data_IF_063209286025
#
_entry.id   IF_063209286025
#
_cell.length_a   1.000
_cell.length_b   1.000
_cell.length_c   1.000
_cell.angle_alpha   90.00
_cell.angle_beta   90.00
_cell.angle_gamma   90.00
#
_symmetry.space_group_name_H-M   'P 1'
#
loop_
_entity.id
_entity.type
_entity.pdbx_description
1 polymer ?
#
# COMPACT_ATOMS: atom_id res chain seq x y z
N UNK A 1 29.39 -35.23 2.00
CA UNK A 1 28.49 -34.75 3.25
C UNK A 1 27.20 -34.08 3.31
N UNK A 2 26.26 -34.72 3.22
CA UNK A 2 24.88 -34.05 3.08
C UNK A 2 24.54 -32.98 4.50
N UNK A 3 25.29 -32.46 4.39
CA UNK A 3 24.60 -31.33 5.34
C UNK A 3 23.60 -30.52 5.07
N UNK A 4 22.40 -30.73 4.59
CA UNK A 4 21.55 -30.23 4.25
C UNK A 4 20.81 -30.14 5.35
N UNK A 5 20.93 -29.77 6.79
CA UNK A 5 20.48 -29.55 7.84
C UNK A 5 19.58 -27.97 7.56
N UNK A 6 18.41 -28.25 8.01
CA UNK A 6 16.92 -27.52 7.75
C UNK A 6 17.38 -25.73 8.50
N UNK A 7 18.01 -25.25 7.07
CA UNK A 7 18.36 -24.13 7.61
C UNK A 7 17.14 -22.77 8.19
N UNK A 8 17.14 -22.78 9.33
CA UNK A 8 16.09 -21.95 9.67
C UNK A 8 16.49 -20.42 9.97
N UNK A 9 15.36 -19.84 8.92
CA UNK A 9 15.40 -18.29 8.98
C UNK A 9 14.63 -17.71 9.77
N UNK A 10 15.21 -16.42 10.70
CA UNK A 10 14.19 -15.47 10.78
C UNK A 10 14.02 -13.96 10.05
N UNK A 11 13.40 -13.55 10.22
CA UNK A 11 13.45 -12.13 9.95
C UNK A 11 13.26 -11.04 11.17
N UNK A 12 14.17 -10.16 10.68
CA UNK A 12 14.50 -9.37 11.29
C UNK A 12 13.07 -7.82 11.23
N UNK A 13 12.99 -7.58 12.79
CA UNK A 13 11.81 -7.21 13.48
C UNK A 13 12.20 -5.56 12.70
N UNK A 14 11.19 -4.37 12.39
CA UNK A 14 11.10 -3.19 11.95
C UNK A 14 12.14 -2.34 13.14
N UNK A 15 12.88 -1.87 12.20
CA UNK A 15 13.69 -0.89 13.32
C UNK A 15 15.28 -1.40 13.83
N UNK A 16 15.29 -2.85 13.69
CA UNK A 16 16.00 -3.38 13.85
C UNK A 16 17.11 -3.43 12.91
N UNK A 17 18.20 -2.81 12.75
CA UNK A 17 19.50 -2.80 11.84
C UNK A 17 20.04 -4.27 11.65
N UNK A 18 20.92 -4.71 10.98
CA UNK A 18 21.42 -6.08 10.94
C UNK A 18 22.96 -5.71 11.52
N UNK A 19 23.29 -4.82 11.48
CA UNK A 19 24.67 -4.12 12.26
C UNK A 19 23.89 -4.12 14.25
N UNK A 20 23.01 -4.26 14.81
CA UNK A 20 22.36 -4.16 15.97
C UNK A 20 21.96 -5.83 16.71
N UNK A 21 22.20 -6.67 15.36
CA UNK A 21 21.81 -8.31 16.32
C UNK A 21 23.20 -8.57 16.90
N UNK A 22 22.76 -8.74 18.07
CA UNK A 22 23.47 -9.68 18.95
C UNK A 22 23.08 -11.36 18.89
N UNK A 23 24.27 -11.89 19.48
CA UNK A 23 23.96 -13.30 19.14
C UNK A 23 22.64 -14.30 20.13
N UNK A 24 22.56 -13.00 21.15
CA UNK A 24 21.08 -13.64 22.09
C UNK A 24 19.79 -13.06 21.41
N UNK A 25 19.63 -12.33 20.95
CA UNK A 25 18.66 -11.74 19.86
C UNK A 25 18.51 -12.74 18.71
N UNK A 26 19.43 -12.91 18.18
CA UNK A 26 19.50 -14.23 16.84
C UNK A 26 18.91 -15.29 17.26
N UNK A 27 19.57 -15.46 18.36
CA UNK A 27 18.73 -17.34 19.15
C UNK A 27 17.26 -17.52 19.66
N UNK A 28 17.06 -16.11 20.06
CA UNK A 28 15.27 -15.44 20.02
C UNK A 28 14.79 -15.25 18.97
N UNK A 29 15.33 -14.46 17.89
CA UNK A 29 14.54 -14.74 16.81
C UNK A 29 14.37 -16.29 16.01
N UNK A 30 15.23 -16.98 16.10
CA UNK A 30 15.26 -18.32 14.96
C UNK A 30 14.20 -19.54 15.93
N UNK A 31 14.23 -18.84 17.38
CA UNK A 31 12.72 -19.58 18.47
C UNK A 31 11.18 -19.35 17.96
N UNK A 32 11.27 -18.34 16.85
CA UNK A 32 10.09 -17.94 16.61
C UNK A 32 9.62 -18.88 15.31
N UNK A 33 8.02 -19.77 15.67
CA UNK A 33 6.98 -19.30 16.24
C UNK A 33 7.01 -19.60 18.00
N UNK A 34 6.77 -18.39 18.74
CA UNK A 34 6.85 -18.84 19.99
C UNK A 34 5.36 -18.54 20.40
N UNK A 35 4.93 -20.41 21.02
CA UNK A 35 3.85 -20.13 21.85
C UNK A 35 3.60 -19.97 23.24
N UNK A 36 2.80 -19.22 23.34
CA UNK A 36 2.35 -18.76 24.95
C UNK A 36 1.76 -19.34 25.36
N UNK A 37 0.58 -20.38 25.42
CA UNK A 37 -0.36 -21.26 26.37
C UNK A 37 -1.38 -21.28 25.33
N UNK A 38 -1.97 -21.79 26.24
CA UNK A 38 -3.90 -22.03 25.31
C UNK A 38 -4.72 -21.01 25.81
N UNK A 39 -5.46 -21.22 24.96
CA UNK A 39 -6.78 -20.24 25.03
C UNK A 39 -7.82 -20.21 25.75
N UNK A 40 -8.21 -19.95 27.16
CA UNK A 40 -8.81 -20.11 28.24
C UNK A 40 -10.54 -20.59 27.45
N UNK A 41 -10.85 -19.66 26.52
CA UNK A 41 -12.13 -20.54 26.27
C UNK A 41 -12.26 -21.58 25.02
N UNK A 42 -11.24 -21.51 24.15
CA UNK A 42 -11.52 -22.78 23.10
C UNK A 42 -10.20 -23.76 23.02
N UNK A 43 -9.42 -23.49 24.18
CA UNK A 43 -8.42 -24.58 24.26
C UNK A 43 -7.21 -24.74 23.25
N UNK A 44 -7.23 -23.62 22.23
CA UNK A 44 -6.57 -23.89 21.00
C UNK A 44 -5.33 -22.59 21.36
N UNK A 45 -3.90 -23.01 20.70
CA UNK A 45 -2.63 -22.36 21.05
C UNK A 45 -2.78 -20.50 20.59
N UNK A 46 -2.14 -20.10 21.29
CA UNK A 46 -1.86 -18.48 21.09
C UNK A 46 -0.53 -18.28 20.90
N UNK A 47 -0.18 -18.46 19.49
CA UNK A 47 1.38 -18.17 18.77
C UNK A 47 1.69 -16.85 18.89
N UNK A 48 2.93 -16.25 19.12
CA UNK A 48 3.37 -14.90 18.79
C UNK A 48 4.43 -15.14 17.68
N UNK A 49 4.16 -14.46 16.40
CA UNK A 49 5.14 -14.41 15.46
C UNK A 49 5.24 -13.42 14.70
N UNK A 50 6.05 -13.39 13.68
CA UNK A 50 6.40 -11.84 12.68
C UNK A 50 6.25 -12.64 11.55
N UNK A 51 5.01 -11.46 11.14
CA UNK A 51 4.93 -11.60 9.38
C UNK A 51 5.65 -10.18 8.58
N UNK A 52 4.30 -10.20 7.65
CA UNK A 52 4.88 -8.63 6.86
C UNK A 52 4.51 -7.79 7.30
N UNK A 53 3.37 -7.33 7.95
CA UNK A 53 3.15 -6.56 8.68
C UNK A 53 3.37 -5.81 9.96
N UNK A 54 4.55 -6.78 10.34
CA UNK A 54 4.88 -6.86 11.69
C UNK A 54 4.50 -7.98 12.93
N UNK A 55 5.15 -8.19 14.33
CA UNK A 55 4.73 -8.94 14.84
C UNK A 55 3.04 -9.09 15.20
N UNK A 56 2.73 -10.70 15.24
CA UNK A 56 1.21 -10.73 15.26
C UNK A 56 0.76 -11.55 16.36
N UNK A 57 -0.44 -11.47 17.11
CA UNK A 57 -0.67 -13.10 17.30
C UNK A 57 -1.49 -13.63 16.60
N UNK A 58 -1.40 -15.21 16.53
CA UNK A 58 -2.15 -15.86 15.90
C UNK A 58 -2.67 -17.03 16.85
N UNK A 59 -4.43 -17.03 16.74
CA UNK A 59 -5.46 -18.10 17.69
C UNK A 59 -5.79 -18.64 16.39
N UNK A 60 -5.93 -20.06 16.26
CA UNK A 60 -6.23 -20.57 15.18
C UNK A 60 -7.28 -20.10 13.78
N UNK A 61 -8.05 -19.16 13.74
CA UNK A 61 -8.21 -18.41 12.07
C UNK A 61 -8.02 -17.13 12.79
N UNK A 62 -8.19 -16.24 13.85
CA UNK A 62 -7.95 -15.30 14.05
C UNK A 62 -6.39 -14.67 14.29
N UNK A 63 -6.69 -13.56 13.68
CA UNK A 63 -4.74 -12.98 13.92
C UNK A 63 -5.22 -11.46 14.73
N UNK A 64 -4.29 -10.87 15.36
CA UNK A 64 -4.18 -9.62 15.77
C UNK A 64 -3.00 -9.13 15.53
N UNK A 65 -2.82 -8.11 15.52
CA UNK A 65 -1.39 -6.88 15.34
C UNK A 65 -0.73 -7.05 16.77
N UNK A 66 0.44 -7.12 17.43
CA UNK A 66 0.97 -7.13 18.49
C UNK A 66 1.33 -5.17 18.36
N UNK A 67 -0.01 -4.92 19.41
CA UNK A 67 1.10 -2.93 19.72
C UNK A 67 2.15 -3.05 20.29
N UNK A 68 2.34 -1.61 19.57
CA UNK A 68 3.90 -1.07 19.50
C UNK A 68 4.38 -1.13 21.32
N UNK A 69 3.41 -1.46 22.41
CA UNK A 69 3.92 -1.33 23.31
C UNK A 69 4.51 -2.72 23.83
N UNK A 70 4.09 -3.25 23.54
CA UNK A 70 4.60 -4.80 23.27
C UNK A 70 5.50 -5.88 22.58
N UNK A 71 6.45 -6.22 23.09
CA UNK A 71 7.31 -6.67 22.05
C UNK A 71 7.30 -8.21 21.82
N UNK A 72 7.72 -8.40 21.29
CA UNK A 72 7.35 -9.85 20.56
C UNK A 72 7.59 -10.90 21.21
N UNK A 73 9.09 -10.59 21.37
CA UNK A 73 9.96 -11.30 22.57
C UNK A 73 9.84 -11.87 23.60
N UNK A 74 8.76 -11.00 24.51
CA UNK A 74 8.73 -10.26 25.61
C UNK A 74 6.80 -10.99 26.16
N UNK A 75 5.87 -10.65 25.43
CA UNK A 75 4.68 -10.68 25.37
C UNK A 75 4.09 -11.95 26.32
N UNK A 76 3.37 -11.77 27.35
CA UNK A 76 2.45 -12.93 27.92
C UNK A 76 1.70 -12.96 27.62
N UNK A 77 0.99 -14.65 27.87
CA UNK A 77 -0.50 -15.05 27.75
C UNK A 77 -1.13 -14.13 28.01
N UNK A 78 -1.43 -13.79 29.29
CA UNK A 78 -2.43 -12.95 29.42
C UNK A 78 -2.66 -11.28 28.48
N UNK A 79 -1.41 -10.49 28.08
CA UNK A 79 -1.33 -9.55 27.16
C UNK A 79 -1.60 -10.40 25.96
N UNK A 80 -1.38 -11.13 25.36
CA UNK A 80 -1.79 -11.46 23.99
C UNK A 80 -3.51 -12.07 24.26
N UNK A 81 -4.03 -12.77 25.33
CA UNK A 81 -5.30 -12.31 25.53
C UNK A 81 -5.93 -11.29 25.17
N UNK A 82 -5.71 -10.02 26.34
CA UNK A 82 -5.82 -8.74 25.77
C UNK A 82 -6.44 -8.23 24.55
N UNK A 83 -5.21 -8.28 23.59
CA UNK A 83 -4.99 -7.99 22.40
C UNK A 83 -5.78 -8.48 21.38
N UNK A 84 -6.25 -10.83 21.95
CA UNK A 84 -7.32 -10.61 20.77
C UNK A 84 -8.81 -10.53 20.87
N UNK A 85 -9.12 -10.29 22.09
CA UNK A 85 -9.97 -9.77 22.63
C UNK A 85 -10.67 -8.44 21.86
N UNK A 86 -9.70 -7.19 21.62
CA UNK A 86 -9.91 -6.47 21.18
C UNK A 86 -10.03 -6.50 19.60
N UNK A 87 -11.09 -5.96 19.31
CA UNK A 87 -11.87 -5.96 17.61
C UNK A 87 -11.03 -5.53 16.67
N UNK A 88 -10.38 -6.97 15.42
CA UNK A 88 -10.63 -6.82 13.81
C UNK A 88 -10.10 -4.96 13.79
N UNK A 89 -8.75 -5.07 13.87
CA UNK A 89 -8.33 -3.59 13.25
C UNK A 89 -8.08 -4.44 11.70
N UNK A 90 -8.44 -3.74 10.75
CA UNK A 90 -8.86 -3.99 9.54
C UNK A 90 -7.95 -2.59 9.03
N UNK A 91 -6.95 -2.74 9.27
CA UNK A 91 -5.88 -2.04 8.63
C UNK A 91 -5.29 -2.60 7.03
N UNK A 92 -6.86 -2.34 6.02
CA UNK A 92 -6.20 -2.15 4.72
C UNK A 92 -6.99 -2.35 3.62
N UNK A 93 -8.63 -2.43 4.21
CA UNK A 93 -9.45 -2.82 3.12
C UNK A 93 -10.00 -0.90 3.78
N UNK A 94 -9.97 -0.05 3.45
CA UNK A 94 -10.54 1.12 3.29
C UNK A 94 -11.72 1.45 3.74
N UNK A 95 -12.00 1.10 5.33
CA UNK A 95 -13.15 1.26 5.81
C UNK A 95 -12.21 1.24 7.29
N UNK A 96 -11.73 2.24 7.62
CA UNK A 96 -11.69 3.30 8.67
C UNK A 96 -12.96 3.39 8.91
N UNK A 97 -13.65 3.36 10.20
CA UNK A 97 -14.61 4.54 10.68
C UNK A 97 -15.20 5.39 9.59
N UNK A 98 -16.16 5.30 8.90
CA UNK A 98 -16.40 6.31 7.87
C UNK A 98 -16.57 7.54 8.69
N UNK A 99 -15.72 7.95 8.04
CA UNK A 99 -15.61 9.40 8.72
C UNK A 99 -16.92 10.79 8.56
N UNK A 100 -17.29 11.22 9.52
CA UNK A 100 -18.79 11.36 9.63
C UNK A 100 -18.79 12.30 8.72
N UNK A 101 -19.93 13.02 8.06
CA UNK A 101 -20.23 13.89 6.64
C UNK A 101 -19.90 15.29 7.17
N UNK A 102 -19.07 15.34 5.78
CA UNK A 102 -19.03 17.37 6.51
C UNK A 102 -19.26 18.17 6.77
N UNK A 103 -20.27 18.02 5.42
CA UNK A 103 -21.86 19.00 5.83
C UNK A 103 -23.05 17.41 5.40
N UNK A 104 -24.53 18.65 5.89
CA UNK A 104 -25.44 17.53 5.40
C UNK A 104 -26.32 18.20 4.81
N UNK A 105 -26.81 18.24 3.77
CA UNK A 105 -27.80 19.25 2.53
C UNK A 105 -29.45 18.92 2.79
N UNK A 106 -30.10 19.49 2.13
CA UNK A 106 -31.79 18.73 1.82
C UNK A 106 -31.84 17.59 1.16
N UNK A 107 -33.09 17.22 1.38
CA UNK A 107 -33.37 15.84 0.62
C UNK A 107 -32.90 16.01 -0.69
N UNK A 108 -31.92 15.12 -1.34
CA UNK A 108 -32.41 15.40 -2.86
C UNK A 108 -33.79 14.73 -4.01
N UNK A 109 -34.12 15.29 -4.66
CA UNK A 109 -35.05 15.45 -5.49
C UNK A 109 -35.27 14.05 -6.08
N UNK A 110 -34.19 13.35 -6.51
CA UNK A 110 -33.96 12.28 -7.43
C UNK A 110 -34.53 10.57 -6.06
N UNK A 111 -33.87 10.90 -5.07
CA UNK A 111 -33.55 9.58 -4.41
C UNK A 111 -34.71 10.30 -2.97
N UNK A 112 -35.06 11.23 -1.98
CA UNK A 112 -35.45 11.73 -0.91
C UNK A 112 -34.71 11.61 -0.48
N UNK A 113 -33.36 11.12 -0.38
CA UNK A 113 -32.32 11.01 0.79
C UNK A 113 -31.74 12.23 0.96
N UNK A 114 -30.97 12.29 2.57
CA UNK A 114 -29.94 14.10 2.69
C UNK A 114 -28.85 13.84 1.54
N UNK A 115 -28.86 14.29 1.27
CA UNK A 115 -27.23 14.45 0.63
C UNK A 115 -26.00 15.13 1.33
N UNK A 116 -25.15 13.88 0.94
CA UNK A 116 -23.63 14.35 2.43
C UNK A 116 -22.52 14.65 1.20
N UNK A 117 -22.04 15.62 2.06
CA UNK A 117 -20.83 15.59 1.98
C UNK A 117 -19.68 15.04 2.24
N UNK A 118 -18.69 14.04 1.72
CA UNK A 118 -17.98 13.01 2.20
C UNK A 118 -16.05 13.79 2.21
N UNK A 119 -15.35 13.30 2.64
CA UNK A 119 -13.89 13.02 2.64
C UNK A 119 -13.95 11.35 2.08
N UNK A 120 -13.09 11.53 1.10
CA UNK A 120 -12.89 9.91 0.18
C UNK A 120 -11.65 10.06 0.02
N UNK A 121 -11.55 8.81 -0.83
CA UNK A 121 -9.69 8.39 -0.96
C UNK A 121 -9.04 9.42 -2.24
N UNK A 122 -10.29 9.84 -3.10
CA UNK A 122 -10.16 10.60 -4.30
C UNK A 122 -10.22 12.23 -4.06
N UNK A 123 -10.78 12.60 -2.67
CA UNK A 123 -11.21 13.82 -2.05
C UNK A 123 -13.09 13.66 -2.04
N UNK A 124 -13.07 14.89 -2.08
CA UNK A 124 -13.99 15.60 -1.48
C UNK A 124 -15.49 15.10 -2.32
N UNK A 125 -16.59 14.53 -2.18
CA UNK A 125 -17.21 14.01 -3.24
C UNK A 125 -18.82 13.71 -2.22
N UNK A 126 -19.88 14.21 -3.22
CA UNK A 126 -21.05 14.36 -2.39
C UNK A 126 -21.79 12.86 -2.58
N UNK A 127 -22.94 12.30 -1.40
CA UNK A 127 -23.97 11.39 -1.74
C UNK A 127 -25.25 11.57 -1.78
N UNK A 128 -25.89 10.66 -2.13
CA UNK A 128 -27.39 10.72 -1.95
C UNK A 128 -27.30 9.53 -1.44
N UNK A 129 -26.54 8.47 -0.94
CA UNK A 129 -26.54 7.21 -0.72
C UNK A 129 -26.95 6.10 -1.72
N UNK A 130 -26.97 6.58 -2.96
CA UNK A 130 -27.02 5.98 -4.23
C UNK A 130 -25.87 6.22 -5.59
N UNK A 131 -25.90 7.56 -5.54
CA UNK A 131 -25.02 8.26 -6.75
C UNK A 131 -23.99 8.86 -5.59
N UNK A 132 -22.71 8.58 -6.43
CA UNK A 132 -21.21 9.26 -5.37
C UNK A 132 -21.13 10.35 -6.93
N UNK A 133 -20.87 11.58 -6.39
CA UNK A 133 -20.12 12.45 -7.65
C UNK A 133 -18.85 13.53 -6.71
N UNK A 134 -17.89 13.20 -7.14
CA UNK A 134 -16.71 13.97 -6.87
C UNK A 134 -16.96 15.36 -6.99
N UNK A 135 -16.45 16.08 -6.20
CA UNK A 135 -16.26 17.47 -6.38
C UNK A 135 -15.17 17.71 -6.72
N UNK A 136 -15.16 18.89 -8.37
CA UNK A 136 -14.22 19.71 -8.89
C UNK A 136 -13.17 19.92 -8.08
N UNK A 137 -11.78 20.01 -8.19
CA UNK A 137 -10.84 20.27 -7.68
C UNK A 137 -10.59 22.12 -6.67
N UNK A 138 -11.16 22.94 -7.55
CA UNK A 138 -11.35 24.02 -7.69
C UNK A 138 -12.65 24.36 -6.42
N UNK A 139 -13.41 23.89 -6.25
CA UNK A 139 -14.71 24.24 -5.76
C UNK A 139 -14.32 23.30 -4.43
N UNK A 140 -14.33 24.52 -2.97
CA UNK A 140 -14.53 24.27 -1.87
C UNK A 140 -15.85 23.98 -1.20
N UNK A 141 -15.38 22.50 -0.03
CA UNK A 141 -16.68 21.66 0.17
C UNK A 141 -17.93 22.71 0.83
N UNK A 142 -17.23 24.24 1.34
CA UNK A 142 -17.92 24.88 2.60
C UNK A 142 -18.83 25.69 1.32
N UNK A 143 -18.41 26.14 0.65
CA UNK A 143 -19.27 26.91 -0.62
C UNK A 143 -20.00 25.98 -1.52
N UNK A 144 -20.36 24.61 -1.76
CA UNK A 144 -21.08 23.99 -1.69
C UNK A 144 -22.85 23.94 -1.40
N UNK A 145 -23.52 24.32 -2.69
CA UNK A 145 -24.94 24.84 -2.38
C UNK A 145 -25.64 23.45 -2.84
N UNK A 146 -27.06 23.67 -2.43
CA UNK A 146 -27.98 22.50 -2.69
C UNK A 146 -28.13 22.08 -3.72
N UNK A 147 -28.46 23.22 -4.85
CA UNK A 147 -28.59 23.15 -6.09
C UNK A 147 -27.37 22.64 -7.06
N UNK A 148 -26.01 23.05 -6.43
CA UNK A 148 -24.55 22.91 -7.21
C UNK A 148 -24.59 21.02 -6.60
N UNK A 149 -25.06 20.58 -5.63
CA UNK A 149 -24.85 19.43 -5.07
C UNK A 149 -25.56 18.39 -5.86
N UNK A 150 -27.01 18.76 -5.97
CA UNK A 150 -27.65 18.07 -7.26
C UNK A 150 -27.54 18.24 -8.58
N UNK A 151 -26.84 19.25 -8.94
CA UNK A 151 -26.52 18.80 -10.75
C UNK A 151 -25.34 18.21 -10.76
N UNK A 152 -24.16 17.94 -9.93
CA UNK A 152 -23.74 17.07 -10.05
C UNK A 152 -23.82 15.76 -9.45
N UNK A 153 -24.34 15.54 -8.91
CA UNK A 153 -25.33 14.05 -8.68
C UNK A 153 -26.02 13.56 -10.14
N UNK A 154 -26.73 15.02 -10.67
CA UNK A 154 -27.66 13.91 -11.57
C UNK A 154 -26.58 13.72 -12.88
N UNK A 155 -25.53 14.85 -12.91
CA UNK A 155 -24.18 15.26 -14.12
C UNK A 155 -23.68 13.43 -13.73
N UNK A 156 -24.11 13.25 -12.88
CA UNK A 156 -22.82 11.42 -12.46
C UNK A 156 -23.92 10.65 -13.02
N UNK A 157 -25.45 10.58 -12.28
CA UNK A 157 -26.62 9.90 -13.05
C UNK A 157 -26.46 9.63 -14.11
N UNK A 158 -26.10 10.56 -14.80
CA UNK A 158 -26.39 10.52 -16.65
C UNK A 158 -25.37 9.85 -17.58
N UNK A 159 -23.87 10.18 -16.37
CA UNK A 159 -22.70 9.31 -16.87
C UNK A 159 -22.56 7.89 -16.65
N UNK A 160 -23.77 7.48 -15.88
CA UNK A 160 -23.52 5.87 -15.76
C UNK A 160 -21.77 5.34 -15.25
N UNK A 161 -22.32 4.55 -14.73
CA UNK A 161 -20.86 3.86 -14.25
C UNK A 161 -19.32 3.76 -14.84
N UNK A 162 -18.41 4.00 -14.68
CA UNK A 162 -16.86 4.34 -16.11
C UNK A 162 -16.83 2.80 -16.39
N UNK A 163 -16.76 3.30 -17.71
CA UNK A 163 -16.66 1.70 -18.23
C UNK A 163 -14.54 1.53 -18.04
N UNK A 164 -14.13 0.79 -17.20
CA UNK A 164 -12.84 0.39 -16.79
C UNK A 164 -12.41 -0.18 -18.14
N UNK A 165 -11.63 0.81 -18.61
CA UNK A 165 -10.71 0.32 -20.28
C UNK A 165 -9.85 -0.51 -19.34
N UNK A 166 -9.95 -1.67 -20.35
CA UNK A 166 -9.20 -2.84 -19.81
C UNK A 166 -7.45 -3.06 -20.08
N UNK A 167 -6.48 -3.08 -19.16
CA UNK A 167 -5.57 -2.29 -19.06
C UNK A 167 -4.91 -3.95 -20.14
N UNK A 168 -4.60 -3.46 -21.39
CA UNK A 168 -4.27 -4.63 -22.48
C UNK A 168 -2.98 -5.51 -21.36
N UNK A 169 -3.09 -6.52 -21.09
CA UNK A 169 -2.08 -7.33 -20.64
C UNK A 169 -1.17 -7.41 -21.45
N UNK A 170 0.22 -6.68 -21.22
CA UNK A 170 1.58 -6.78 -21.34
C UNK A 170 1.64 -8.36 -21.75
N UNK A 171 1.90 -8.75 -22.67
CA UNK A 171 2.33 -10.24 -22.45
C UNK A 171 3.55 -10.43 -22.06
N UNK A 172 4.14 -11.18 -20.84
CA UNK A 172 5.05 -11.78 -20.51
C UNK A 172 5.99 -12.24 -21.46
N UNK A 173 6.67 -11.70 -22.11
CA UNK A 173 7.63 -12.99 -23.27
C UNK A 173 8.20 -13.80 -21.83
N UNK A 174 8.06 -15.12 -22.16
CA UNK A 174 8.20 -16.35 -21.26
C UNK A 174 9.79 -16.23 -21.58
N UNK A 175 10.60 -16.72 -20.76
CA UNK A 175 12.40 -16.60 -21.07
C UNK A 175 12.58 -17.91 -21.92
N UNK A 176 13.14 -17.27 -22.61
CA UNK A 176 13.60 -17.96 -23.92
C UNK A 176 14.28 -19.13 -23.51
N UNK A 177 14.12 -20.54 -23.55
CA UNK A 177 15.14 -21.34 -23.63
C UNK A 177 16.16 -21.36 -24.43
N UNK A 178 17.54 -21.46 -24.33
CA UNK A 178 18.82 -21.25 -24.94
C UNK A 178 18.47 -22.75 -25.48
N UNK A 179 18.05 -22.75 -26.66
CA UNK A 179 18.44 -24.00 -27.78
C UNK A 179 19.98 -23.76 -28.48
N UNK A 180 20.62 -24.48 -28.05
CA UNK A 180 22.35 -24.27 -28.56
C UNK A 180 22.02 -24.47 -29.93
N UNK A 181 22.95 -23.63 -30.87
CA UNK A 181 23.28 -23.43 -32.12
C UNK A 181 24.12 -24.53 -32.81
N UNK A 182 23.77 -25.15 -34.17
CA UNK A 182 24.12 -25.93 -34.79
C UNK A 182 24.24 -24.89 -36.44
N UNK A 183 24.94 -24.66 -36.83
CA UNK A 183 25.43 -24.43 -38.32
C UNK A 183 25.19 -24.89 -39.51
N UNK A 184 24.17 -24.53 -40.68
CA UNK A 184 24.44 -25.30 -42.08
C UNK A 184 24.05 -24.08 -42.50
N UNK A 185 24.66 -24.18 -43.82
CA UNK A 185 25.36 -22.84 -44.47
C UNK A 185 24.09 -22.56 -45.67
N UNK A 186 23.97 -21.21 -46.03
CA UNK A 186 23.93 -20.48 -47.34
C UNK A 186 23.07 -20.98 -48.59
N UNK A 187 22.02 -19.88 -48.62
CA UNK A 187 21.96 -19.48 -50.58
C UNK A 187 21.60 -17.83 -50.33
N UNK A 188 22.27 -17.45 -51.08
CA UNK A 188 22.19 -15.82 -51.14
C UNK A 188 20.87 -16.01 -52.58
N UNK A 189 19.70 -14.57 -52.23
CA UNK A 189 19.58 -13.77 -53.55
C UNK A 189 19.28 -12.47 -53.29
N UNK A 190 19.65 -11.75 -54.05
CA UNK A 190 19.88 -10.15 -54.18
C UNK A 190 19.09 -9.99 -55.16
N UNK A 191 18.09 -8.60 -54.57
CA UNK A 191 18.11 -7.38 -56.06
C UNK A 191 17.26 -6.40 -54.98
N UNK A 192 18.02 -5.68 -54.52
CA UNK A 192 18.09 -4.06 -54.83
C UNK A 192 16.93 -3.43 -54.52
N UNK A 193 16.98 -2.16 -53.97
CA UNK A 193 17.38 -1.05 -53.78
C UNK A 193 17.02 0.16 -52.88
N UNK A 194 17.30 1.62 -53.02
CA UNK A 194 17.98 1.86 -52.00
C UNK A 194 17.42 3.14 -51.15
N UNK A 195 18.45 3.30 -49.84
CA UNK A 195 18.48 4.73 -49.44
C UNK A 195 17.42 5.75 -48.80
N UNK A 196 17.36 6.10 -47.43
CA UNK A 196 18.53 6.91 -46.92
C UNK A 196 18.96 7.16 -45.33
N UNK A 197 20.30 6.86 -44.87
CA UNK A 197 20.62 7.60 -44.03
C UNK A 197 20.76 9.07 -43.81
N UNK A 198 20.64 9.58 -42.52
CA UNK A 198 21.63 9.61 -41.38
C UNK A 198 21.20 10.65 -40.55
N UNK A 199 22.38 10.42 -39.35
CA UNK A 199 21.86 10.63 -37.88
C UNK A 199 22.42 11.80 -37.33
N UNK A 200 22.12 12.10 -35.54
CA UNK A 200 23.06 13.30 -35.17
C UNK A 200 22.37 13.63 -33.70
N UNK A 201 22.25 14.52 -32.61
CA UNK A 201 23.75 14.08 -31.79
C UNK A 201 23.05 14.45 -30.36
N UNK A 202 23.81 14.06 -29.70
CA UNK A 202 23.68 14.77 -28.09
C UNK A 202 25.01 15.64 -28.24
N UNK A 203 24.05 16.61 -26.67
CA UNK A 203 24.97 17.50 -25.55
C UNK A 203 24.03 17.83 -24.56
N UNK A 204 24.94 17.46 -23.26
CA UNK A 204 26.06 17.25 -22.09
C UNK A 204 26.08 18.87 -21.89
N UNK A 205 25.88 18.43 -19.96
CA UNK A 205 26.48 19.40 -19.14
C UNK A 205 25.43 20.35 -18.79
N UNK A 206 25.12 20.55 -17.35
CA UNK A 206 25.95 20.63 -16.15
C UNK A 206 26.26 21.70 -16.06
N UNK A 207 25.33 22.26 -15.07
CA UNK A 207 26.39 23.40 -14.32
C UNK A 207 25.62 24.03 -13.02
N UNK A 208 26.38 23.36 -11.68
CA UNK A 208 26.58 23.60 -10.49
C UNK A 208 26.31 25.20 -10.19
N UNK A 209 26.13 25.78 -9.16
CA UNK A 209 26.35 26.99 -8.17
C UNK A 209 25.24 27.19 -7.10
N UNK A 210 26.11 26.57 -5.84
CA UNK A 210 26.78 27.36 -5.16
C UNK A 210 26.30 28.46 -4.26
N UNK A 211 25.94 28.02 -3.20
CA UNK A 211 25.89 29.04 -1.68
C UNK A 211 26.62 30.47 -2.07
N UNK A 212 25.62 31.37 -1.12
CA UNK A 212 26.23 32.85 -0.52
C UNK A 212 25.56 32.75 0.92
N UNK A 213 26.28 32.17 1.76
CA UNK A 213 26.13 32.50 3.13
C UNK A 213 26.23 34.09 3.28
N UNK A 214 25.10 34.69 3.85
CA UNK A 214 25.21 36.11 4.20
C UNK A 214 25.30 35.90 5.76
N UNK A 215 26.21 36.46 6.41
CA UNK A 215 26.27 36.54 8.05
C UNK A 215 26.43 38.17 7.88
N UNK A 216 25.50 38.59 9.03
CA UNK A 216 25.54 39.98 9.56
C UNK A 216 25.01 39.82 10.91
N UNK A 217 25.80 40.28 11.99
CA UNK A 217 25.31 40.95 13.29
C UNK A 217 24.57 41.98 13.52
N UNK A 218 24.20 41.82 14.93
CA UNK A 218 24.44 42.61 16.18
C UNK A 218 23.51 42.65 16.82
N UNK A 219 23.49 42.44 18.48
CA UNK A 219 22.92 43.43 19.36
C UNK A 219 21.93 42.87 20.02
N UNK A 220 21.92 42.16 21.16
CA UNK A 220 21.01 42.74 22.62
C UNK A 220 21.47 41.92 23.69
N UNK A 221 21.86 42.96 25.11
CA UNK A 221 22.21 42.64 25.93
C UNK A 221 23.55 41.80 26.36
#
# INVERSE_FOLDING_TARGET
>A
TNDDEEKKNASLPKGVSPENVNLDLAVKLLSLPRELGLHPTDSQPVIATQGRFGPFLKHGSDSRSIPAEYSLLEITLEQALEVLAQPKAMRGRGRGVAAPPLKTLDASPVTGKPIELRDGRYGLYVTDGQTNASLPKNTSGEELSFEQAVALLEARAAQGPSKKKAKAKRATTAPAQKKAAQKKAAQKKVTDKPAKKAPKKAAKKTAKKAVKKKTTKDQIE
#
